data_IF_929410351854
#
_entry.id   IF_929410351854
#
_cell.length_a   1.000
_cell.length_b   1.000
_cell.length_c   1.000
_cell.angle_alpha   90.00
_cell.angle_beta   90.00
_cell.angle_gamma   90.00
#
_symmetry.space_group_name_H-M   'P 1'
#
loop_
_entity.id
_entity.type
_entity.pdbx_description
1 polymer ?
#
# COMPACT_ATOMS: atom_id res chain seq x y z
N UNK A 1 -66.43 47.29 14.41
CA UNK A 1 -66.97 47.96 15.98
C UNK A 1 -65.55 47.64 16.86
N UNK A 2 -65.22 49.01 16.90
CA UNK A 2 -64.04 49.33 17.91
C UNK A 2 -63.06 49.08 18.29
N UNK A 3 -62.05 49.32 18.48
CA UNK A 3 -61.19 50.77 18.89
C UNK A 3 -60.17 50.77 17.87
N UNK A 4 -59.24 51.72 17.80
CA UNK A 4 -58.06 52.35 18.14
C UNK A 4 -57.63 52.97 19.49
N UNK A 5 -56.59 52.44 19.58
CA UNK A 5 -55.21 53.57 20.32
C UNK A 5 -54.30 53.25 20.19
N UNK A 6 -53.79 54.49 19.27
CA UNK A 6 -52.24 55.05 19.57
C UNK A 6 -51.51 55.61 20.57
N UNK A 7 -50.22 55.15 20.46
CA UNK A 7 -49.06 56.43 21.25
C UNK A 7 -47.75 56.25 21.40
N UNK A 8 -47.30 56.75 20.69
CA UNK A 8 -46.13 57.70 20.65
C UNK A 8 -44.99 57.02 21.45
N UNK A 9 -43.83 56.47 20.33
CA UNK A 9 -42.27 57.72 21.30
C UNK A 9 -40.85 56.66 21.70
N UNK A 10 -40.28 57.37 20.12
CA UNK A 10 -38.74 57.49 20.80
C UNK A 10 -38.03 56.44 20.64
N UNK A 11 -37.00 56.55 19.80
CA UNK A 11 -35.46 57.06 20.29
C UNK A 11 -34.64 55.70 19.34
N UNK A 12 -34.23 56.78 18.32
CA UNK A 12 -33.20 56.18 17.43
C UNK A 12 -32.14 55.70 18.25
N UNK A 13 -31.57 54.23 18.58
CA UNK A 13 -30.73 53.89 18.76
C UNK A 13 -29.83 53.05 17.23
N UNK A 14 -28.67 54.04 16.97
CA UNK A 14 -27.94 52.89 15.81
C UNK A 14 -27.60 51.70 16.32
N UNK A 15 -27.83 50.78 15.92
CA UNK A 15 -27.41 49.28 16.15
C UNK A 15 -26.32 49.15 14.89
N UNK A 16 -25.00 49.61 15.04
CA UNK A 16 -24.03 49.26 14.76
C UNK A 16 -23.90 47.63 14.22
N UNK A 17 -24.44 47.55 13.19
CA UNK A 17 -23.98 46.40 12.78
C UNK A 17 -22.56 45.21 12.45
N UNK A 18 -22.45 44.76 13.49
CA UNK A 18 -20.96 43.82 13.19
C UNK A 18 -21.23 42.68 12.36
N UNK A 19 -20.80 43.37 11.00
CA UNK A 19 -20.59 41.97 10.22
C UNK A 19 -19.25 41.09 10.95
N UNK A 20 -19.66 39.99 11.62
CA UNK A 20 -18.96 39.20 11.83
C UNK A 20 -18.31 38.18 10.14
N UNK A 21 -17.71 38.48 9.57
CA UNK A 21 -16.65 37.80 8.65
C UNK A 21 -16.59 36.35 8.99
N UNK A 22 -17.16 35.67 9.54
CA UNK A 22 -17.05 33.98 9.44
C UNK A 22 -16.27 33.48 8.38
N UNK A 23 -15.17 33.52 8.35
CA UNK A 23 -14.27 33.06 7.24
C UNK A 23 -14.49 31.71 7.79
N UNK A 24 -15.18 30.77 7.09
CA UNK A 24 -15.12 29.95 6.64
C UNK A 24 -13.80 28.85 6.35
N UNK A 25 -12.71 29.09 7.13
CA UNK A 25 -11.73 27.93 6.80
C UNK A 25 -12.06 26.19 6.69
N UNK A 26 -11.78 25.97 5.50
CA UNK A 26 -12.16 24.28 5.26
C UNK A 26 -11.33 23.77 5.96
N UNK A 27 -11.10 23.62 7.50
CA UNK A 27 -10.47 22.27 7.79
C UNK A 27 -10.30 21.00 6.95
N UNK A 28 -9.24 21.17 6.11
CA UNK A 28 -9.14 19.86 5.83
C UNK A 28 -9.04 19.00 6.68
N UNK A 29 -10.10 18.27 6.35
CA UNK A 29 -9.84 16.54 7.37
C UNK A 29 -9.32 16.38 6.98
N UNK A 30 -7.96 16.17 7.42
CA UNK A 30 -6.78 14.71 7.03
C UNK A 30 -7.50 13.78 6.30
N UNK A 31 -7.35 13.18 5.04
CA UNK A 31 -8.42 12.09 5.10
C UNK A 31 -7.63 10.70 5.31
N UNK A 32 -7.87 10.55 6.35
CA UNK A 32 -7.83 9.29 7.26
C UNK A 32 -7.42 7.79 6.10
N UNK A 33 -6.21 8.04 6.17
CA UNK A 33 -5.06 6.57 5.22
C UNK A 33 -6.13 5.46 5.80
N UNK A 34 -7.13 5.00 5.20
CA UNK A 34 -7.84 4.07 5.14
C UNK A 34 -6.75 2.83 4.98
N UNK A 35 -6.76 2.00 6.06
CA UNK A 35 -5.93 0.49 6.10
C UNK A 35 -6.10 -0.07 4.75
N UNK A 36 -5.01 -0.35 4.40
CA UNK A 36 -4.89 -0.72 2.96
C UNK A 36 -6.26 -1.68 2.28
N UNK A 37 -6.94 -1.96 1.34
CA UNK A 37 -7.83 -2.84 0.62
C UNK A 37 -7.11 -4.19 1.32
N UNK A 38 -7.67 -5.15 1.71
CA UNK A 38 -7.05 -6.40 1.93
C UNK A 38 -8.38 -7.45 1.40
N UNK A 39 -7.53 -7.97 0.32
CA UNK A 39 -8.35 -9.36 -0.57
C UNK A 39 -7.78 -10.43 0.19
N UNK A 40 -8.82 -11.64 0.60
CA UNK A 40 -8.36 -12.97 0.98
C UNK A 40 -9.03 -13.83 0.22
N UNK A 41 -9.19 -14.62 -0.27
CA UNK A 41 -9.04 -15.73 -1.01
C UNK A 41 -8.38 -17.07 -1.70
N UNK A 42 -9.06 -17.55 -2.56
CA UNK A 42 -8.40 -18.94 -3.63
C UNK A 42 -7.71 -18.67 -4.68
N UNK A 43 -7.10 -19.16 -5.76
CA UNK A 43 -7.08 -18.68 -6.77
C UNK A 43 -7.82 -18.88 -7.82
N UNK A 44 -8.94 -19.59 -6.99
CA UNK A 44 -10.14 -19.08 -8.78
C UNK A 44 -10.52 -17.43 -8.19
N UNK A 45 -11.24 -17.65 -6.74
CA UNK A 45 -11.53 -16.00 -6.41
C UNK A 45 -10.80 -14.91 -6.93
N UNK A 46 -9.53 -15.04 -7.22
CA UNK A 46 -8.24 -14.14 -7.55
C UNK A 46 -8.53 -13.74 -8.90
N UNK A 47 -8.74 -14.50 -9.60
CA UNK A 47 -8.94 -15.29 -11.11
C UNK A 47 -10.20 -14.26 -11.44
N UNK A 48 -10.76 -14.36 -11.19
CA UNK A 48 -12.67 -14.04 -11.26
C UNK A 48 -12.26 -11.81 -10.50
N UNK A 49 -11.91 -11.79 -10.02
CA UNK A 49 -11.94 -10.66 -9.39
C UNK A 49 -10.54 -9.52 -9.72
N UNK A 50 -9.93 -9.77 -10.37
CA UNK A 50 -8.60 -9.20 -11.00
C UNK A 50 -7.94 -9.89 -12.03
N UNK A 51 -7.36 -9.26 -12.65
CA UNK A 51 -6.26 -9.19 -13.88
C UNK A 51 -5.09 -8.61 -14.11
N UNK A 52 -3.83 -9.40 -14.14
CA UNK A 52 -2.85 -8.29 -14.64
C UNK A 52 -2.93 -7.87 -16.73
N UNK A 53 -2.42 -6.43 -16.70
CA UNK A 53 -2.18 -5.82 -18.25
C UNK A 53 -1.22 -5.61 -18.04
N UNK A 54 -0.60 -5.94 -19.20
CA UNK A 54 0.79 -5.39 -19.84
C UNK A 54 0.50 -3.70 -20.01
N UNK A 55 1.02 -3.01 -19.54
CA UNK A 55 1.83 -1.52 -20.08
C UNK A 55 2.98 -1.41 -20.29
N UNK A 56 3.63 -1.49 -21.64
CA UNK A 56 4.73 -1.59 -21.93
C UNK A 56 5.15 -2.52 -21.40
N UNK A 57 6.27 -2.38 -20.52
CA UNK A 57 7.27 -3.44 -20.13
C UNK A 57 6.89 -4.25 -18.70
N UNK A 58 5.86 -3.72 -18.24
CA UNK A 58 5.34 -4.01 -16.68
C UNK A 58 3.84 -4.37 -17.07
N UNK A 59 3.86 -5.09 -15.95
CA UNK A 59 2.78 -5.68 -15.41
C UNK A 59 1.81 -5.36 -14.44
N UNK A 60 0.57 -4.77 -14.72
CA UNK A 60 -0.46 -4.24 -13.84
C UNK A 60 -1.39 -5.18 -13.14
N UNK A 61 -1.56 -4.90 -11.65
CA UNK A 61 -2.46 -5.56 -11.71
C UNK A 61 -4.00 -4.32 -11.59
N UNK A 62 -4.80 -4.80 -11.68
CA UNK A 62 -6.60 -4.74 -12.32
C UNK A 62 -7.60 -5.09 -11.72
N UNK A 63 -8.67 -4.45 -11.04
CA UNK A 63 -9.71 -5.25 -10.89
C UNK A 63 -10.94 -5.32 -11.97
N UNK A 64 -11.13 -6.59 -11.94
CA UNK A 64 -11.78 -6.72 -13.54
C UNK A 64 -12.64 -6.66 -13.42
N UNK A 65 -13.58 -6.13 -12.24
CA UNK A 65 -15.04 -5.21 -12.97
C UNK A 65 -14.57 -3.96 -13.23
N UNK A 66 -14.15 -3.16 -12.89
CA UNK A 66 -13.66 -1.45 -13.10
C UNK A 66 -12.71 -1.41 -14.13
N UNK A 67 -11.71 -2.19 -13.97
CA UNK A 67 -10.50 -1.89 -14.43
C UNK A 67 -9.35 -1.39 -14.29
N UNK A 68 -9.63 -0.06 -13.24
CA UNK A 68 -8.69 0.39 -11.85
C UNK A 68 -7.73 -0.45 -11.55
N UNK A 69 -5.94 -0.03 -11.63
CA UNK A 69 -5.37 -0.36 -10.95
C UNK A 69 -5.29 -0.61 -9.35
N UNK A 70 -4.74 -1.98 -8.84
CA UNK A 70 -5.69 -2.24 -7.63
C UNK A 70 -4.71 -1.49 -6.48
N UNK A 71 -5.21 -1.22 -5.55
CA UNK A 71 -3.99 -0.85 -4.33
C UNK A 71 -4.35 -1.45 -3.02
N UNK A 72 -3.77 -2.35 -2.48
CA UNK A 72 -3.99 -3.16 -1.22
C UNK A 72 -2.91 -3.81 -0.91
N UNK A 73 -3.02 -5.01 -0.07
CA UNK A 73 -3.14 -6.13 0.22
C UNK A 73 -3.76 -7.42 -0.13
N UNK A 74 -3.44 -8.62 -1.22
CA UNK A 74 -3.74 -9.88 -1.49
C UNK A 74 -3.00 -10.45 -0.06
N UNK A 75 -4.46 -11.70 0.19
CA UNK A 75 -3.72 -12.66 0.22
C UNK A 75 -4.42 -14.02 -0.27
N UNK A 76 -3.56 -14.46 -0.95
CA UNK A 76 -4.06 -15.60 -1.89
C UNK A 76 -3.69 -17.18 -1.53
N UNK A 77 -4.84 -17.94 -0.86
CA UNK A 77 -4.42 -19.32 -0.98
C UNK A 77 -4.22 -19.75 -2.04
N UNK A 78 -3.92 -21.44 -2.46
CA UNK A 78 -3.92 -22.32 -3.39
C UNK A 78 -3.26 -23.66 -2.59
N UNK A 79 -3.19 -24.88 -3.24
CA UNK A 79 -3.55 -25.65 -2.68
C UNK A 79 -2.15 -26.59 -1.63
N UNK A 80 -0.93 -25.91 -2.13
CA UNK A 80 0.33 -26.14 -0.99
C UNK A 80 0.88 -24.52 -1.16
N UNK A 81 0.58 -23.45 -1.51
CA UNK A 81 0.79 -22.11 -1.01
C UNK A 81 0.02 -21.14 -0.67
N UNK A 82 0.33 -20.55 0.51
CA UNK A 82 -0.48 -19.07 0.67
C UNK A 82 0.70 -17.81 0.32
N UNK A 83 0.29 -17.14 -0.32
CA UNK A 83 1.20 -15.91 -0.79
C UNK A 83 0.38 -14.78 -0.69
N UNK A 84 1.17 -13.77 0.36
CA UNK A 84 0.63 -12.42 0.35
C UNK A 84 1.96 -11.30 0.17
N UNK A 85 0.94 -10.61 -0.95
CA UNK A 85 1.37 -9.15 -1.72
C UNK A 85 0.88 -7.98 -1.36
N UNK A 86 1.89 -7.29 -1.49
CA UNK A 86 1.31 -5.77 -1.41
C UNK A 86 1.67 -4.54 -2.65
N UNK A 87 0.19 -4.31 -3.15
CA UNK A 87 0.47 -3.45 -3.97
C UNK A 87 0.16 -2.18 -4.13
N UNK A 88 0.69 -1.41 -4.66
CA UNK A 88 0.18 0.43 -5.12
C UNK A 88 0.08 0.53 -6.51
N UNK A 89 -1.03 1.29 -7.24
CA UNK A 89 -1.16 1.70 -8.20
C UNK A 89 -1.06 0.70 -9.32
N UNK A 90 -1.50 -1.10 -8.81
CA UNK A 90 -1.52 -2.12 -9.51
C UNK A 90 -0.18 -2.95 -9.66
N UNK A 91 1.12 -2.11 -8.84
CA UNK A 91 2.61 -2.76 -9.01
C UNK A 91 2.98 -3.04 -7.48
N UNK A 92 3.31 -4.33 -7.52
CA UNK A 92 3.66 -4.98 -6.34
C UNK A 92 4.91 -3.75 -5.49
N UNK A 93 4.22 -3.30 -4.27
CA UNK A 93 4.74 -2.14 -3.49
C UNK A 93 5.04 -2.14 -2.12
N UNK A 94 6.21 -2.95 -1.55
CA UNK A 94 6.27 -3.45 0.07
C UNK A 94 6.72 -5.17 0.31
N UNK A 95 6.01 -5.29 0.96
CA UNK A 95 6.40 -6.54 1.63
C UNK A 95 5.43 -7.69 0.64
N UNK A 96 6.58 -8.81 0.04
CA UNK A 96 6.06 -9.99 -0.39
C UNK A 96 5.96 -11.38 0.47
N UNK A 97 5.50 -12.14 0.75
CA UNK A 97 5.97 -13.42 1.32
C UNK A 97 5.43 -14.70 0.61
N UNK A 98 5.24 -15.38 0.28
CA UNK A 98 5.13 -17.02 -0.06
C UNK A 98 5.64 -17.92 0.64
N UNK A 99 4.41 -18.75 1.41
CA UNK A 99 4.72 -19.69 2.28
C UNK A 99 4.18 -21.02 1.67
N UNK A 100 4.99 -22.15 1.73
CA UNK A 100 4.99 -23.51 1.04
C UNK A 100 3.97 -24.61 2.53
N UNK A 101 3.35 -25.73 1.85
CA UNK A 101 2.85 -26.41 2.24
C UNK A 101 4.10 -27.24 3.42
N UNK A 102 5.14 -27.47 3.14
CA UNK A 102 6.33 -28.19 4.12
C UNK A 102 6.62 -27.00 5.25
N UNK A 103 6.30 -25.68 5.61
CA UNK A 103 6.46 -25.00 6.18
C UNK A 103 7.43 -23.63 5.91
N UNK A 104 8.03 -24.21 4.84
CA UNK A 104 9.56 -23.08 4.44
C UNK A 104 8.91 -22.10 3.98
N UNK A 105 9.19 -20.99 3.73
CA UNK A 105 9.19 -19.35 3.23
C UNK A 105 9.87 -18.63 2.39
N UNK A 106 9.48 -17.98 1.76
CA UNK A 106 10.32 -16.75 1.51
C UNK A 106 9.57 -15.50 1.30
N UNK A 107 10.58 -14.43 1.88
CA UNK A 107 9.95 -12.84 1.91
C UNK A 107 11.00 -11.90 1.12
N UNK A 108 10.04 -11.08 -0.27
CA UNK A 108 10.94 -10.42 -0.95
C UNK A 108 10.32 -8.72 -0.54
N UNK A 109 11.26 -7.53 -0.30
CA UNK A 109 10.54 -6.61 -0.63
C UNK A 109 10.90 -6.19 -2.24
N UNK A 110 9.32 -5.04 -2.34
CA UNK A 110 9.10 -4.54 -3.78
C UNK A 110 8.96 -3.04 -3.83
N UNK A 111 9.48 -2.65 -4.96
CA UNK A 111 9.11 -1.33 -5.26
C UNK A 111 9.16 -1.04 -6.36
N UNK A 112 8.08 -0.32 -6.57
CA UNK A 112 7.23 0.05 -8.04
C UNK A 112 7.48 -1.31 -9.17
N UNK A 113 6.78 -2.19 -8.38
CA UNK A 113 7.03 -3.95 -9.40
C UNK A 113 8.51 -4.39 -9.08
N UNK A 114 9.36 -3.39 -8.82
CA UNK A 114 10.92 -4.24 -8.91
C UNK A 114 11.39 -5.15 -7.35
N UNK A 115 11.97 -6.02 -7.76
CA UNK A 115 12.59 -6.31 -6.32
C UNK A 115 13.91 -5.51 -5.86
N UNK A 116 13.93 -4.61 -4.56
CA UNK A 116 14.32 -3.65 -3.82
C UNK A 116 14.47 -3.68 -2.44
N UNK A 117 15.79 -4.63 -2.14
CA UNK A 117 16.03 -4.89 -0.67
C UNK A 117 16.22 -6.46 -0.89
N UNK A 118 16.03 -6.67 0.38
CA UNK A 118 16.58 -8.38 0.28
C UNK A 118 15.05 -9.28 0.03
N UNK A 119 15.53 -10.47 -0.22
CA UNK A 119 14.69 -11.65 -0.70
C UNK A 119 15.67 -12.34 0.57
N UNK A 120 14.55 -12.90 1.32
CA UNK A 120 15.18 -14.14 2.66
C UNK A 120 14.66 -15.60 2.15
N UNK A 121 15.21 -16.22 2.32
CA UNK A 121 14.91 -17.83 2.17
C UNK A 121 14.82 -18.30 3.47
N UNK A 122 13.72 -18.88 4.75
CA UNK A 122 13.50 -19.39 5.48
C UNK A 122 13.15 -20.92 5.75
N UNK A 123 13.52 -21.57 6.60
CA UNK A 123 13.20 -23.27 6.58
C UNK A 123 12.06 -22.82 7.54
N UNK A 124 11.36 -23.84 7.68
CA UNK A 124 10.18 -24.33 8.26
C UNK A 124 9.95 -24.02 9.53
N UNK A 125 11.40 -24.32 10.73
CA UNK A 125 11.61 -24.02 11.48
C UNK A 125 11.87 -22.21 12.25
N UNK A 126 12.05 -21.32 11.00
CA UNK A 126 12.20 -20.21 11.05
C UNK A 126 13.83 -19.20 10.62
N UNK A 127 14.79 -20.53 10.51
CA UNK A 127 15.97 -20.69 10.04
C UNK A 127 16.41 -19.67 8.83
N UNK A 128 16.94 -18.72 8.64
CA UNK A 128 17.10 -18.09 7.72
C UNK A 128 18.70 -19.20 6.88
N UNK A 129 17.99 -19.64 5.85
CA UNK A 129 18.97 -20.48 4.71
C UNK A 129 19.60 -20.04 3.98
N UNK A 130 18.90 -18.52 3.29
CA UNK A 130 19.51 -17.65 2.47
C UNK A 130 19.04 -16.23 2.04
N UNK A 131 19.66 -15.20 2.11
CA UNK A 131 19.54 -13.64 1.43
C UNK A 131 20.05 -13.07 0.27
N UNK A 132 19.49 -12.94 -0.51
CA UNK A 132 19.81 -12.17 -1.75
C UNK A 132 19.76 -11.33 -1.61
N UNK A 133 20.44 -9.84 -1.83
CA UNK A 133 19.98 -8.43 -1.99
C UNK A 133 19.82 -7.65 -3.31
N UNK A 134 18.78 -7.09 -3.54
CA UNK A 134 18.07 -6.69 -5.00
C UNK A 134 18.22 -5.15 -5.27
N UNK A 135 18.55 -4.38 -5.96
CA UNK A 135 17.98 -3.29 -6.12
C UNK A 135 17.34 -3.38 -7.90
N UNK A 136 16.44 -2.54 -7.89
CA UNK A 136 15.92 -1.93 -8.86
C UNK A 136 15.66 -3.31 -9.85
N UNK A 137 15.36 -4.51 -9.27
CA UNK A 137 15.34 -5.82 -10.27
C UNK A 137 16.73 -6.25 -10.34
N UNK A 138 17.87 -5.96 -10.35
CA UNK A 138 19.27 -6.73 -9.97
C UNK A 138 19.74 -7.13 -8.89
N UNK A 139 20.43 -7.91 -9.14
CA UNK A 139 21.52 -8.49 -8.08
C UNK A 139 21.92 -7.14 -7.28
N UNK A 140 21.82 -7.20 -6.13
CA UNK A 140 23.15 -6.35 -5.57
C UNK A 140 23.80 -7.03 -4.61
N UNK A 141 25.09 -7.17 -5.14
CA UNK A 141 26.12 -7.74 -4.43
C UNK A 141 27.04 -6.69 -3.58
N UNK A 142 27.20 -6.69 -2.16
CA UNK A 142 27.44 -5.45 -1.09
C UNK A 142 29.31 -6.17 -1.70
N UNK A 143 29.75 -5.05 -1.63
CA UNK A 143 31.52 -4.84 -1.85
C UNK A 143 32.33 -5.65 -1.14
N UNK A 144 31.42 -5.95 0.21
CA UNK A 144 32.33 -6.90 1.56
C UNK A 144 32.20 -8.23 1.36
N UNK A 145 31.37 -8.27 0.38
CA UNK A 145 31.10 -10.14 0.71
C UNK A 145 31.62 -10.39 -0.92
N UNK A 146 32.65 -9.37 -1.60
CA UNK A 146 33.89 -9.78 -2.61
C UNK A 146 35.14 -10.05 -2.01
N UNK A 147 35.54 -9.23 -0.82
CA UNK A 147 36.80 -9.67 -0.31
C UNK A 147 36.91 -10.57 0.40
N UNK A 148 35.76 -11.96 1.14
CA UNK A 148 35.94 -12.52 1.86
C UNK A 148 36.28 -14.02 0.83
N UNK A 149 36.12 -13.83 -0.52
CA UNK A 149 36.12 -14.72 -1.69
C UNK A 149 37.79 -15.15 -2.19
N UNK A 150 38.74 -13.92 -1.73
CA UNK A 150 39.85 -13.96 -2.21
C UNK A 150 41.06 -14.52 -1.44
N UNK A 151 40.69 -14.61 -0.09
CA UNK A 151 41.64 -15.02 1.20
C UNK A 151 41.66 -16.32 1.12
N UNK A 152 41.16 -17.31 0.48
CA UNK A 152 41.67 -18.52 0.18
C UNK A 152 42.01 -19.11 -1.23
N UNK A 153 42.47 -18.01 -2.02
CA UNK A 153 43.58 -18.85 -3.17
C UNK A 153 44.86 -18.51 -2.90
N UNK A 154 45.11 -18.27 -1.95
CA UNK A 154 47.14 -18.32 -1.90
C UNK A 154 47.80 -19.27 -0.65
N UNK A 155 47.41 -20.41 -0.34
CA UNK A 155 47.82 -21.65 0.06
C UNK A 155 47.76 -22.71 -0.43
N UNK A 156 48.69 -23.24 -1.64
CA UNK A 156 48.97 -24.11 -2.03
C UNK A 156 50.41 -24.20 -3.04
#
# INVERSE_FOLDING_TARGET
>A
MFSFVSRKGGRIGAIALLLFLISCGSEEIPESKSAPDLWEGNQSGFELGFSFRSMGNESVLHYENSGRPFSGAIERNSSDVLTRQTFSSGKLNGLSSKRSKDGSWVEATYRDGLLHGAMTFYSADGTIRSVINYKEGRLFENARDSLSGEANASSL
#
